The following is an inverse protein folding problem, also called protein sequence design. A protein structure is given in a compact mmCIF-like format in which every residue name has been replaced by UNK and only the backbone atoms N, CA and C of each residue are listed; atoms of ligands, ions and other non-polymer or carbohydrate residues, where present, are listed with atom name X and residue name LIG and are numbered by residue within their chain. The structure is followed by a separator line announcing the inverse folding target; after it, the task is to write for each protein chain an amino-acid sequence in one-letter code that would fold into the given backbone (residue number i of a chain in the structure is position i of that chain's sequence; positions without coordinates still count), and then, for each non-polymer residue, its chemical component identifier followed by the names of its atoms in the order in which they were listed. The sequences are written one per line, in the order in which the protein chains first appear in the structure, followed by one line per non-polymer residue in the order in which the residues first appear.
data_IF_804643978739
#
_entry.id   IF_804643978739
#
_cell.length_a   1.000
_cell.length_b   1.000
_cell.length_c   1.000
_cell.angle_alpha   90.00
_cell.angle_beta   90.00
_cell.angle_gamma   90.00
#
_symmetry.space_group_name_H-M   'P 1'
#
loop_
_entity.id
_entity.type
_entity.pdbx_description
1 polymer ?
#
# COMPACT_ATOMS: atom_id res chain seq x y z
N UNK A 1 14.81 5.47 -2.13
CA UNK A 1 15.67 6.21 -1.08
C UNK A 1 15.11 7.94 -1.86
N UNK A 2 15.16 8.04 -2.93
CA UNK A 2 14.81 9.64 -3.27
C UNK A 2 13.69 10.31 -2.45
N UNK A 3 12.90 9.77 -1.80
CA UNK A 3 11.71 10.36 -1.26
C UNK A 3 11.51 10.49 0.27
N UNK A 4 12.64 9.96 0.69
CA UNK A 4 12.91 10.57 2.10
C UNK A 4 13.68 11.69 2.16
N UNK A 5 14.03 12.03 0.79
CA UNK A 5 14.94 13.49 1.10
C UNK A 5 14.61 14.40 1.04
N UNK A 6 12.57 14.28 0.00
CA UNK A 6 11.99 15.66 0.16
C UNK A 6 11.23 15.67 1.38
N UNK A 7 10.96 14.55 2.52
CA UNK A 7 10.43 15.21 3.70
C UNK A 7 11.22 15.72 4.35
N UNK A 8 12.66 14.91 4.31
CA UNK A 8 13.74 16.01 4.90
C UNK A 8 13.82 17.25 5.00
N UNK A 9 13.79 17.87 3.97
CA UNK A 9 14.14 19.31 3.32
C UNK A 9 12.45 20.04 3.59
N UNK A 10 11.26 19.64 3.48
CA UNK A 10 10.65 20.11 4.09
C UNK A 10 10.25 20.21 5.65
N UNK A 11 10.92 19.35 6.47
CA UNK A 11 10.82 19.43 7.82
C UNK A 11 11.95 20.83 8.04
N UNK A 12 13.25 20.70 7.57
CA UNK A 12 13.94 21.68 7.74
C UNK A 12 13.80 22.95 7.30
N UNK A 13 13.01 23.33 6.60
CA UNK A 13 12.50 24.61 6.38
C UNK A 13 11.65 25.30 7.11
N UNK A 14 10.70 24.23 7.43
CA UNK A 14 9.68 24.65 8.85
C UNK A 14 10.55 25.34 10.23
N UNK A 15 11.35 24.36 10.42
CA UNK A 15 12.22 24.51 11.29
C UNK A 15 12.84 25.83 11.16
N UNK A 16 13.14 26.27 10.49
CA UNK A 16 14.33 27.42 9.75
C UNK A 16 13.00 28.77 10.31
N UNK A 17 12.09 28.76 9.74
CA UNK A 17 10.79 29.66 10.07
C UNK A 17 10.40 29.36 11.01
N UNK A 18 10.31 28.86 11.87
CA UNK A 18 9.90 28.79 13.34
C UNK A 18 11.13 29.51 13.70
N UNK A 19 12.16 29.21 13.57
CA UNK A 19 13.19 30.33 14.36
C UNK A 19 13.74 31.30 14.24
N UNK A 20 13.39 31.82 12.78
CA UNK A 20 13.34 32.99 12.32
C UNK A 20 11.73 33.61 12.69
N UNK A 21 10.86 33.29 13.16
CA UNK A 21 9.71 34.10 13.92
C UNK A 21 9.79 34.18 15.39
N UNK A 22 10.53 33.24 16.01
CA UNK A 22 11.14 33.38 17.43
C UNK A 22 12.15 34.34 17.75
N UNK A 23 12.83 34.95 16.70
CA UNK A 23 13.93 35.54 16.95
C UNK A 23 13.49 37.00 16.66
N UNK A 24 12.17 37.00 15.42
CA UNK A 24 11.73 38.33 15.04
C UNK A 24 10.97 39.32 16.35
N UNK A 25 10.56 38.07 17.52
CA UNK A 25 10.07 38.69 18.47
C UNK A 25 10.94 39.26 19.40
N UNK A 26 12.14 39.12 19.52
CA UNK A 26 12.87 39.49 20.49
C UNK A 26 13.47 40.39 20.01
N UNK A 27 13.69 41.18 18.51
CA UNK A 27 13.92 42.76 18.20
C UNK A 27 14.10 44.10 18.89
N UNK A 28 14.99 44.87 18.64
CA UNK A 28 14.73 46.13 19.39
C UNK A 28 13.47 47.08 19.52
N UNK A 29 13.27 47.59 20.81
CA UNK A 29 12.45 48.32 20.61
C UNK A 29 12.45 49.66 20.82
N UNK A 30 11.71 50.88 20.49
CA UNK A 30 11.74 52.02 20.30
C UNK A 30 11.33 52.46 22.05
N UNK A 31 11.63 52.57 22.93
CA UNK A 31 11.35 53.00 24.55
C UNK A 31 12.11 53.85 24.99
N UNK A 32 11.48 54.70 26.02
CA UNK A 32 12.45 55.41 27.24
C UNK A 32 12.80 54.97 28.24
N UNK A 33 13.97 54.46 28.49
CA UNK A 33 14.19 54.05 29.99
C UNK A 33 14.77 54.94 30.79
N UNK A 34 13.73 55.34 31.90
CA UNK A 34 14.12 55.68 32.96
C UNK A 34 15.05 55.40 33.86
N UNK A 35 16.33 55.70 34.06
CA UNK A 35 17.41 54.93 35.03
C UNK A 35 17.26 55.70 36.56
N UNK A 36 17.37 54.97 37.25
CA UNK A 36 17.65 55.77 38.62
C UNK A 36 18.69 56.47 39.09
N UNK A 37 18.80 57.88 39.56
CA UNK A 37 19.40 58.91 39.73
C UNK A 37 20.76 58.86 39.97
N UNK A 38 21.10 57.68 40.54
CA UNK A 38 22.96 57.63 40.85
C UNK A 38 23.36 56.38 39.49
N UNK A 39 22.25 56.30 38.39
CA UNK A 39 23.55 55.77 37.24
C UNK A 39 23.19 56.57 36.15
N UNK A 40 24.19 56.80 35.55
CA UNK A 40 24.48 57.87 34.55
C UNK A 40 23.98 59.43 34.90
N UNK A 41 24.70 60.57 34.17
CA UNK A 41 23.93 61.88 34.80
C UNK A 41 22.27 62.11 34.29
N UNK A 42 21.79 61.22 35.16
CA UNK A 42 20.00 61.23 35.76
C UNK A 42 19.18 61.44 34.06
N UNK A 43 20.03 61.51 32.84
CA UNK A 43 18.58 61.72 31.98
C UNK A 43 18.41 59.72 31.32
N UNK A 44 16.82 60.40 31.37
CA UNK A 44 16.32 59.51 30.52
C UNK A 44 17.09 58.56 28.96
N UNK A 45 16.96 57.62 28.99
CA UNK A 45 17.39 57.20 27.54
C UNK A 45 16.28 56.90 26.29
N UNK A 46 16.10 57.57 25.47
CA UNK A 46 15.29 57.73 24.01
C UNK A 46 16.11 56.81 22.88
N UNK A 47 15.68 55.58 23.01
CA UNK A 47 16.35 55.14 21.82
C UNK A 47 15.68 53.38 21.21
N UNK A 48 16.50 52.54 21.15
CA UNK A 48 16.35 51.48 20.74
C UNK A 48 16.51 50.64 21.84
N UNK A 49 15.54 49.62 22.11
CA UNK A 49 16.01 48.77 23.28
C UNK A 49 15.68 47.71 23.54
N UNK A 50 16.79 46.42 23.50
CA UNK A 50 16.96 45.32 23.75
C UNK A 50 17.16 44.59 25.25
N UNK A 51 15.84 44.10 25.49
CA UNK A 51 15.77 43.33 26.89
C UNK A 51 16.17 41.79 26.68
N UNK A 52 17.27 41.45 27.98
CA UNK A 52 17.53 40.45 27.93
C UNK A 52 17.07 39.96 29.82
N UNK A 53 16.74 38.30 30.24
CA UNK A 53 17.02 38.29 31.31
C UNK A 53 18.02 39.13 32.11
N UNK A 54 19.04 39.55 32.08
CA UNK A 54 19.82 39.79 33.09
C UNK A 54 20.29 41.33 32.67
N UNK A 55 19.89 41.94 31.54
CA UNK A 55 20.52 43.48 30.92
C UNK A 55 19.44 43.98 29.94
N UNK A 56 19.31 45.02 30.07
CA UNK A 56 18.44 46.30 29.12
C UNK A 56 19.82 47.04 28.41
N UNK A 57 19.52 46.60 26.75
CA UNK A 57 20.71 47.57 25.76
C UNK A 57 19.84 48.42 25.37
N UNK A 58 20.30 49.56 25.38
CA UNK A 58 19.63 50.70 24.36
C UNK A 58 20.96 51.31 23.49
N UNK A 59 20.13 51.42 22.56
CA UNK A 59 20.72 51.88 21.60
C UNK A 59 20.21 53.81 21.27
N UNK A 60 21.28 54.39 21.15
CA UNK A 60 20.71 56.08 21.38
C UNK A 60 21.89 56.87 20.33
N UNK A 61 20.67 57.24 19.27
CA UNK A 61 21.72 58.41 18.64
C UNK A 61 22.98 59.30 19.17
N UNK A 62 22.57 59.69 20.44
CA UNK A 62 23.72 60.68 21.26
C UNK A 62 25.10 60.07 21.55
N UNK A 63 24.24 58.46 22.10
CA UNK A 63 25.51 58.00 23.06
C UNK A 63 25.80 56.41 22.63
N UNK A 64 25.15 56.10 21.58
CA UNK A 64 25.53 55.21 20.52
C UNK A 64 24.72 53.86 21.69
N UNK A 65 25.35 52.51 21.41
CA UNK A 65 24.85 51.36 22.62
C UNK A 65 25.60 51.54 24.08
N UNK A 66 24.51 51.36 25.05
CA UNK A 66 24.58 51.27 26.14
C UNK A 66 23.95 49.96 27.17
N UNK A 67 23.94 49.78 28.27
CA UNK A 67 24.10 47.84 28.51
C UNK A 67 23.85 48.38 30.12
N UNK A 68 22.89 48.59 30.49
CA UNK A 68 22.09 48.76 32.29
C UNK A 68 21.52 47.36 32.53
N UNK A 69 22.16 47.32 33.96
CA UNK A 69 21.07 45.90 34.54
C UNK A 69 19.74 46.49 35.10
N UNK A 70 18.78 45.66 35.77
CA UNK A 70 17.42 45.75 35.63
C UNK A 70 17.47 46.86 36.95
N UNK A 71 18.60 46.44 38.41
CA UNK A 71 18.63 47.72 39.58
C UNK A 71 19.04 49.08 38.95
N UNK A 72 19.68 48.94 37.86
CA UNK A 72 19.53 50.07 37.56
C UNK A 72 18.29 51.03 36.72
N UNK A 73 17.32 50.57 36.34
CA UNK A 73 16.43 50.79 35.90
C UNK A 73 14.82 51.48 36.87
N UNK A 74 14.68 52.48 36.48
CA UNK A 74 13.64 52.62 37.56
C UNK A 74 11.98 52.18 36.47
N UNK A 75 11.91 52.83 35.91
CA UNK A 75 11.20 51.73 34.68
C UNK A 75 11.20 51.86 33.53
N UNK A 76 10.26 51.50 31.91
CA UNK A 76 10.96 51.54 30.66
C UNK A 76 9.19 51.88 30.42
N UNK A 77 9.00 53.46 29.64
CA UNK A 77 7.89 53.48 28.79
C UNK A 77 7.65 53.48 27.66
N UNK A 78 6.97 52.34 26.91
CA UNK A 78 7.01 52.33 25.65
C UNK A 78 6.77 53.54 24.67
N UNK A 79 7.08 54.15 23.72
CA UNK A 79 6.18 55.29 22.91
C UNK A 79 5.34 54.85 22.01
N UNK A 80 4.24 55.10 22.92
CA UNK A 80 2.92 55.15 22.06
C UNK A 80 2.85 55.43 20.10
N UNK A 81 3.76 55.59 19.58
CA UNK A 81 3.69 55.56 18.08
C UNK A 81 3.94 54.21 17.69
N UNK A 82 3.39 53.29 18.45
CA UNK A 82 3.79 51.69 17.81
C UNK A 82 2.40 50.58 18.46
N UNK A 83 1.48 51.29 19.18
CA UNK A 83 0.55 49.98 19.44
C UNK A 83 -0.30 49.75 18.20
N UNK A 84 -0.82 50.26 17.32
CA UNK A 84 -1.51 50.12 16.10
C UNK A 84 -0.83 49.47 15.54
N UNK A 85 0.57 49.95 15.16
CA UNK A 85 1.48 49.19 14.09
C UNK A 85 1.69 47.77 14.24
N UNK A 86 2.07 47.32 15.58
CA UNK A 86 2.04 46.23 16.73
C UNK A 86 1.14 45.54 16.14
N UNK A 87 -0.20 45.93 16.55
CA UNK A 87 -1.76 45.28 16.56
C UNK A 87 -1.81 44.82 14.91
N UNK A 88 -1.70 45.63 14.07
CA UNK A 88 -1.56 44.94 12.83
C UNK A 88 -0.87 44.42 12.40
N UNK A 89 0.88 44.41 12.58
CA UNK A 89 1.89 43.08 12.38
C UNK A 89 1.31 41.71 13.23
N UNK A 90 1.07 41.65 14.26
CA UNK A 90 0.48 40.79 14.95
C UNK A 90 -1.22 39.95 14.06
N UNK A 91 -1.46 40.85 14.19
CA UNK A 91 -3.10 40.43 12.85
C UNK A 91 -2.51 40.15 11.42
N UNK A 92 -1.67 40.72 10.92
CA UNK A 92 -0.95 39.70 9.66
C UNK A 92 -0.25 38.98 9.72
N UNK A 93 0.54 38.56 11.28
CA UNK A 93 1.21 37.16 10.99
C UNK A 93 0.42 36.44 11.55
N UNK A 94 -0.60 36.17 12.41
CA UNK A 94 -1.70 35.67 13.05
C UNK A 94 -2.33 34.83 11.48
N UNK A 95 -2.67 35.92 10.22
CA UNK A 95 -3.45 35.18 9.41
C UNK A 95 -2.35 35.05 8.10
N UNK A 96 -1.15 35.17 7.86
CA UNK A 96 -0.35 34.41 7.54
C UNK A 96 -0.22 33.09 8.08
N UNK A 97 -0.08 33.15 9.47
CA UNK A 97 0.13 31.85 9.96
C UNK A 97 -1.38 30.84 9.84
N UNK A 98 -2.55 31.60 9.76
CA UNK A 98 -3.79 30.36 9.65
C UNK A 98 -3.59 30.10 7.78
N UNK A 99 -2.90 30.95 6.83
CA UNK A 99 -2.97 30.62 5.44
C UNK A 99 -2.29 29.19 5.50
N UNK A 100 -0.44 28.98 6.42
CA UNK A 100 0.04 28.59 6.41
C UNK A 100 -0.47 26.71 7.16
N UNK A 101 -1.28 27.26 7.89
CA UNK A 101 -1.81 25.99 8.42
C UNK A 101 -3.13 25.51 7.88
N UNK A 102 -3.37 26.05 6.73
CA UNK A 102 -4.52 25.41 6.33
C UNK A 102 -3.49 25.11 4.97
N UNK A 103 -2.55 25.41 3.99
CA UNK A 103 -1.82 24.42 3.34
C UNK A 103 -0.89 23.81 4.19
N UNK A 104 -0.86 23.30 5.11
CA UNK A 104 -0.13 22.56 5.80
C UNK A 104 -1.35 21.87 6.28
N UNK A 105 -1.99 21.32 6.70
CA UNK A 105 -3.31 20.95 6.69
C UNK A 105 -3.66 19.91 5.51
N UNK A 106 -4.10 20.72 4.54
CA UNK A 106 -4.06 19.74 3.01
C UNK A 106 -3.40 19.22 2.60
N UNK A 107 -1.63 19.21 3.22
CA UNK A 107 -0.80 18.90 2.41
C UNK A 107 -0.42 17.28 3.89
N UNK A 108 -0.75 17.54 4.69
CA UNK A 108 -0.46 16.22 5.84
C UNK A 108 -2.10 15.47 5.20
N UNK A 109 -3.41 16.14 4.76
CA UNK A 109 -4.39 14.92 4.52
C UNK A 109 -3.88 14.72 2.94
N UNK A 110 -3.38 15.14 1.83
CA UNK A 110 -2.48 14.22 0.68
C UNK A 110 -1.85 13.30 1.11
N UNK A 111 -0.69 13.71 1.84
CA UNK A 111 -0.30 12.58 2.36
C UNK A 111 -0.80 11.44 2.95
N UNK A 112 -2.15 11.59 4.03
CA UNK A 112 -2.49 10.43 4.97
C UNK A 112 -3.40 9.66 3.76
N UNK A 113 -3.79 10.31 2.48
CA UNK A 113 -4.80 9.61 1.36
C UNK A 113 -3.88 8.67 0.77
N UNK A 114 -2.53 9.47 0.86
CA UNK A 114 -1.41 8.45 -0.27
C UNK A 114 -1.25 7.32 0.65
N UNK A 115 -0.31 7.68 1.92
CA UNK A 115 -0.32 6.38 2.07
C UNK A 115 -1.43 5.43 2.94
N UNK A 116 -2.64 5.93 2.96
CA UNK A 116 -3.84 4.82 2.56
C UNK A 116 -4.05 3.96 1.63
N UNK A 117 -3.72 4.30 0.64
CA UNK A 117 -4.07 3.77 -0.61
C UNK A 117 -2.60 2.92 -0.53
N UNK A 118 -1.58 3.03 -0.46
CA UNK A 118 -0.13 2.20 -0.24
C UNK A 118 -0.70 0.65 0.90
N UNK A 119 -1.40 1.53 1.93
CA UNK A 119 -1.19 0.33 2.82
C UNK A 119 -2.50 -0.68 2.36
N UNK A 120 -3.27 -0.38 1.59
CA UNK A 120 -4.50 -0.78 1.15
C UNK A 120 -4.23 -2.06 0.14
N UNK A 121 -3.13 -1.92 -0.93
CA UNK A 121 -2.16 -2.24 -1.96
C UNK A 121 -1.64 -3.50 -0.99
N UNK A 122 -0.86 -3.16 -0.21
CA UNK A 122 -0.48 -4.05 0.78
C UNK A 122 -1.37 -5.10 1.18
N UNK A 123 -2.35 -4.84 2.07
CA UNK A 123 -3.29 -5.82 2.59
C UNK A 123 -3.63 -6.28 1.56
N UNK A 124 -4.25 -6.15 0.28
CA UNK A 124 -4.39 -6.98 -0.82
C UNK A 124 -3.59 -7.94 -1.21
N UNK A 125 -2.16 -7.65 -1.23
CA UNK A 125 -1.33 -8.37 -1.89
C UNK A 125 -0.82 -9.95 -0.46
N UNK A 126 -1.31 -9.34 1.16
CA UNK A 126 -1.00 -9.87 1.92
C UNK A 126 -2.06 -10.61 1.95
N UNK A 127 -3.42 -10.60 1.79
CA UNK A 127 -4.29 -11.51 1.31
C UNK A 127 -4.59 -12.72 0.72
N UNK A 128 -4.46 -11.98 -1.01
CA UNK A 128 -3.73 -12.73 -1.63
C UNK A 128 -2.47 -13.98 -0.97
N UNK A 129 -1.55 -13.29 -0.94
CA UNK A 129 -0.65 -14.77 -0.36
C UNK A 129 -1.25 -15.51 0.27
N UNK A 130 -1.92 -15.14 1.59
CA UNK A 130 -2.63 -15.96 2.34
C UNK A 130 -3.56 -17.07 1.73
N UNK A 131 -4.63 -16.81 1.11
CA UNK A 131 -5.64 -17.29 0.11
C UNK A 131 -4.88 -18.29 -1.06
N UNK A 132 -3.62 -17.62 -1.30
CA UNK A 132 -2.93 -18.49 -2.28
C UNK A 132 -2.00 -19.84 -1.67
N UNK A 133 -1.43 -19.48 -0.35
CA UNK A 133 -0.95 -20.41 0.84
C UNK A 133 -1.70 -21.23 0.81
N UNK A 134 -3.18 -21.20 0.66
CA UNK A 134 -4.19 -22.10 2.09
C UNK A 134 -4.71 -23.03 0.34
N UNK A 135 -4.99 -22.47 -0.51
CA UNK A 135 -4.85 -23.05 -1.87
C UNK A 135 -3.83 -24.24 -2.21
N UNK A 136 -3.01 -23.71 -2.03
CA UNK A 136 -1.19 -24.38 -2.59
C UNK A 136 -1.20 -25.08 -1.50
N UNK A 137 -1.58 -25.31 -0.04
CA UNK A 137 -1.59 -26.48 0.93
C UNK A 137 -2.52 -27.57 0.85
N UNK A 138 -3.35 -27.42 0.04
CA UNK A 138 -4.52 -28.62 -0.14
C UNK A 138 -3.79 -29.63 -1.15
N UNK A 139 -3.34 -30.94 -1.03
CA UNK A 139 -2.80 -32.00 -1.71
C UNK A 139 -3.88 -31.90 -2.57
N UNK A 140 -5.42 -31.97 -2.56
CA UNK A 140 -5.71 -32.00 -4.01
C UNK A 140 -5.25 -31.21 -5.04
N UNK A 141 -5.50 -29.98 -4.69
CA UNK A 141 -5.26 -29.39 -5.70
C UNK A 141 -3.34 -28.73 -5.78
N UNK A 142 -2.67 -29.22 -5.35
CA UNK A 142 -1.07 -29.80 -5.84
C UNK A 142 -1.28 -30.73 -7.10
N UNK A 143 -2.22 -31.91 -6.63
CA UNK A 143 -1.88 -33.11 -7.65
C UNK A 143 -2.91 -32.40 -8.61
N UNK A 144 -3.62 -31.62 -8.94
CA UNK A 144 -4.50 -31.43 -10.15
C UNK A 144 -3.68 -30.78 -10.69
N UNK A 145 -2.73 -29.38 -9.88
CA UNK A 145 -1.51 -28.75 -10.58
C UNK A 145 -0.60 -29.44 -11.61
N UNK A 146 -0.39 -31.11 -11.10
CA UNK A 146 0.50 -31.80 -11.57
C UNK A 146 0.11 -32.42 -12.68
N UNK A 147 -1.30 -32.72 -12.77
CA UNK A 147 -2.17 -33.29 -13.63
C UNK A 147 -2.12 -32.45 -14.96
N UNK A 148 -2.48 -31.61 -14.37
CA UNK A 148 -2.41 -30.03 -15.54
C UNK A 148 -1.05 -30.20 -16.61
N UNK A 149 0.11 -30.28 -15.40
CA UNK A 149 1.20 -29.92 -15.82
C UNK A 149 1.56 -31.36 -17.32
N UNK A 150 1.16 -33.04 -16.25
CA UNK A 150 1.36 -34.11 -16.67
C UNK A 150 0.68 -33.96 -18.00
N UNK A 151 -0.47 -33.43 -18.67
CA UNK A 151 -1.23 -33.61 -19.64
C UNK A 151 -0.49 -32.35 -20.73
N UNK A 152 0.57 -31.19 -20.20
CA UNK A 152 1.05 -30.54 -21.06
C UNK A 152 2.26 -30.74 -21.32
N UNK A 153 2.92 -31.62 -20.57
CA UNK A 153 4.75 -31.71 -20.75
C UNK A 153 5.01 -33.30 -20.92
N UNK A 154 4.14 -34.07 -20.34
CA UNK A 154 4.42 -35.82 -20.29
C UNK A 154 3.62 -36.03 -21.17
N UNK A 155 3.52 -37.24 -22.27
CA UNK A 155 2.39 -37.66 -23.09
C UNK A 155 1.90 -38.96 -22.70
N UNK A 156 3.20 -39.65 -21.50
CA UNK A 156 2.69 -40.83 -21.23
C UNK A 156 1.94 -40.94 -19.72
N UNK A 157 2.02 -39.81 -18.97
CA UNK A 157 1.44 -39.39 -17.94
C UNK A 157 2.80 -39.23 -16.95
N UNK A 158 2.16 -39.31 -15.39
CA UNK A 158 3.71 -38.84 -14.59
C UNK A 158 3.28 -39.60 -13.45
N UNK A 159 4.30 -39.69 -12.14
CA UNK A 159 3.96 -40.19 -11.20
C UNK A 159 3.43 -39.21 -9.84
N UNK A 160 2.45 -39.41 -9.55
CA UNK A 160 2.06 -38.59 -8.60
C UNK A 160 1.17 -39.35 -7.23
N UNK A 161 1.62 -38.26 -6.27
CA UNK A 161 1.10 -38.83 -4.76
C UNK A 161 -0.42 -38.49 -4.62
N UNK A 162 -0.89 -39.56 -4.68
CA UNK A 162 -2.48 -39.26 -5.16
C UNK A 162 -3.44 -40.01 -3.94
N UNK A 163 -2.15 -41.10 -3.04
CA UNK A 163 -3.40 -42.20 -2.23
C UNK A 163 -2.38 -41.67 -1.11
N UNK A 164 -3.78 -42.29 -0.30
CA UNK A 164 -2.85 -42.21 1.14
C UNK A 164 -2.47 -43.00 1.92
N UNK A 165 -1.52 -42.90 2.72
CA UNK A 165 -0.63 -44.25 3.10
C UNK A 165 1.09 -43.84 3.65
N UNK A 166 1.22 -44.06 4.45
CA UNK A 166 2.21 -44.07 5.93
C UNK A 166 3.69 -43.33 4.98
N UNK A 167 3.64 -44.67 4.06
CA UNK A 167 4.94 -44.39 3.36
C UNK A 167 5.21 -43.34 1.84
N UNK A 168 5.87 -43.17 1.62
CA UNK A 168 6.15 -42.27 0.08
C UNK A 168 5.86 -43.37 -0.96
N UNK A 169 6.33 -44.32 -0.81
CA UNK A 169 5.81 -45.30 -2.26
C UNK A 169 4.54 -45.86 -2.37
N UNK A 170 4.21 -46.01 -1.30
CA UNK A 170 2.85 -46.12 -1.07
C UNK A 170 1.96 -45.73 -1.76
N UNK A 171 1.94 -44.01 -1.49
CA UNK A 171 1.59 -42.91 -1.67
C UNK A 171 1.04 -42.72 -3.38
N UNK A 172 2.51 -42.80 -4.06
CA UNK A 172 2.58 -42.52 -5.62
C UNK A 172 1.96 -43.29 -6.73
N UNK A 173 1.33 -43.11 -7.65
CA UNK A 173 0.67 -43.76 -8.63
C UNK A 173 0.74 -43.04 -10.35
N UNK A 174 1.31 -44.25 -10.67
CA UNK A 174 1.48 -43.37 -12.11
C UNK A 174 0.14 -43.11 -12.58
N UNK A 175 0.06 -41.55 -12.97
CA UNK A 175 -1.15 -41.42 -13.53
C UNK A 175 -1.23 -40.72 -14.89
N UNK A 176 -1.80 -41.77 -15.89
CA UNK A 176 -1.90 -41.16 -17.23
C UNK A 176 -2.38 -40.37 -17.62
N UNK A 177 -2.44 -40.28 -18.76
CA UNK A 177 -3.61 -38.75 -19.49
C UNK A 177 -4.47 -39.30 -19.70
N UNK A 178 -5.09 -40.51 -20.15
CA UNK A 178 -5.69 -41.54 -20.35
C UNK A 178 -6.62 -41.45 -19.22
N UNK A 179 -6.02 -41.88 -17.99
CA UNK A 179 -7.06 -42.04 -16.71
C UNK A 179 -7.46 -40.41 -16.70
N UNK A 180 -6.99 -39.73 -16.44
CA UNK A 180 -7.27 -37.73 -16.48
C UNK A 180 -8.71 -37.86 -17.20
N UNK A 181 -8.38 -37.80 -17.97
CA UNK A 181 -9.37 -37.51 -19.47
C UNK A 181 -10.31 -37.96 -19.34
N UNK A 182 -10.20 -39.62 -19.16
CA UNK A 182 -11.50 -40.20 -18.45
C UNK A 182 -12.09 -40.14 -17.38
N UNK A 183 -11.45 -40.19 -16.20
CA UNK A 183 -12.46 -39.81 -15.49
C UNK A 183 -12.65 -38.21 -14.97
N UNK A 184 -12.62 -37.40 -15.64
CA UNK A 184 -12.81 -35.55 -15.97
C UNK A 184 -14.42 -36.34 -16.92
N UNK A 185 -14.87 -37.59 -17.06
CA UNK A 185 -15.60 -37.09 -17.85
C UNK A 185 -17.01 -36.80 -17.28
N UNK A 186 -17.66 -36.47 -18.19
CA UNK A 186 -19.73 -35.93 -17.57
C UNK A 186 -20.63 -36.56 -17.95
N UNK A 187 -20.19 -37.55 -19.28
CA UNK A 187 -21.07 -38.89 -19.22
C UNK A 187 -21.81 -39.47 -18.26
N UNK A 188 -22.48 -39.76 -18.02
CA UNK A 188 -23.70 -40.49 -17.03
C UNK A 188 -23.34 -41.92 -17.10
N UNK A 189 -23.34 -42.56 -17.78
CA UNK A 189 -22.90 -43.67 -18.71
C UNK A 189 -21.41 -44.28 -18.33
N UNK A 190 -20.68 -43.05 -17.87
CA UNK A 190 -19.52 -43.68 -17.33
C UNK A 190 -19.08 -43.36 -16.42
N UNK A 191 -19.75 -43.05 -15.53
CA UNK A 191 -19.92 -42.01 -14.17
C UNK A 191 -20.05 -43.38 -13.07
N UNK A 192 -20.90 -44.44 -13.84
CA UNK A 192 -21.33 -45.67 -13.04
C UNK A 192 -20.35 -46.53 -12.63
N UNK A 193 -19.41 -46.94 -13.59
CA UNK A 193 -17.85 -47.60 -13.92
C UNK A 193 -17.00 -46.79 -13.34
N UNK A 194 -17.00 -45.93 -12.94
CA UNK A 194 -15.36 -45.13 -12.62
C UNK A 194 -15.01 -45.90 -11.12
N UNK A 195 -13.80 -46.27 -11.40
CA UNK A 195 -12.97 -46.59 -10.08
C UNK A 195 -12.11 -45.56 -8.93
N UNK A 196 -12.22 -46.61 -7.71
CA UNK A 196 -11.80 -45.12 -6.62
C UNK A 196 -10.63 -44.32 -7.12
N UNK A 197 -9.94 -44.59 -8.21
CA UNK A 197 -9.15 -43.54 -8.78
C UNK A 197 -9.43 -42.87 -9.34
N UNK A 198 -10.18 -42.85 -9.90
CA UNK A 198 -11.32 -42.05 -10.99
C UNK A 198 -11.49 -40.90 -9.93
N UNK A 199 -12.31 -41.28 -9.05
CA UNK A 199 -13.29 -41.02 -8.29
C UNK A 199 -11.78 -39.45 -7.45
N UNK A 200 -10.76 -40.12 -6.85
CA UNK A 200 -9.60 -39.28 -6.25
C UNK A 200 -9.12 -38.43 -7.07
N UNK A 201 -8.95 -38.50 -8.83
CA UNK A 201 -8.44 -37.66 -9.65
C UNK A 201 -9.84 -36.55 -9.68
N UNK A 202 -10.92 -37.01 -9.80
CA UNK A 202 -11.98 -35.87 -9.81
C UNK A 202 -12.09 -35.18 -8.56
N UNK A 203 -11.89 -35.06 -7.34
CA UNK A 203 -12.02 -34.66 -6.17
C UNK A 203 -10.71 -33.69 -6.28
N UNK A 204 -9.54 -34.25 -7.01
CA UNK A 204 -8.47 -33.35 -7.03
C UNK A 204 -8.96 -31.83 -8.00
N UNK A 205 -9.22 -32.29 -9.25
CA UNK A 205 -10.10 -31.08 -10.28
C UNK A 205 -11.13 -30.30 -9.72
N UNK A 206 -11.78 -31.11 -8.54
CA UNK A 206 -13.04 -29.86 -7.85
C UNK A 206 -12.10 -29.18 -7.13
N UNK A 207 -11.44 -29.39 -6.19
CA UNK A 207 -10.81 -28.30 -5.26
C UNK A 207 -9.93 -27.87 -5.54
N UNK A 208 -9.11 -27.42 -6.97
CA UNK A 208 -8.13 -27.01 -7.77
C UNK A 208 -9.72 -25.79 -8.60
N UNK A 209 -10.48 -26.55 -9.34
CA UNK A 209 -11.40 -25.48 -10.00
C UNK A 209 -12.22 -24.47 -9.17
N UNK A 210 -12.74 -25.31 -7.89
CA UNK A 210 -13.30 -24.13 -7.06
C UNK A 210 -12.44 -23.42 -6.38
N UNK A 211 -11.41 -23.41 -6.00
CA UNK A 211 -10.37 -22.42 -5.59
C UNK A 211 -10.18 -21.31 -7.19
N UNK A 212 -10.58 -21.93 -7.78
CA UNK A 212 -10.40 -20.82 -9.77
C UNK A 212 -11.41 -19.91 -9.55
N UNK A 213 -12.81 -20.49 -9.01
CA UNK A 213 -13.76 -19.96 -9.01
C UNK A 213 -13.60 -18.97 -7.97
N UNK A 214 -13.39 -19.09 -6.34
CA UNK A 214 -13.16 -18.58 -5.56
C UNK A 214 -12.08 -16.78 -5.89
N UNK A 215 -11.19 -17.21 -6.96
CA UNK A 215 -10.10 -16.46 -7.25
C UNK A 215 -10.91 -15.25 -8.18
N UNK A 216 -11.99 -15.94 -8.75
CA UNK A 216 -12.23 -15.15 -9.80
C UNK A 216 -13.80 -14.27 -9.22
N UNK A 217 -14.86 -14.74 -8.28
CA UNK A 217 -15.06 -13.72 -7.16
C UNK A 217 -14.16 -13.02 -6.28
N UNK A 218 -12.86 -13.01 -6.06
CA UNK A 218 -12.12 -12.01 -5.18
C UNK A 218 -11.65 -10.80 -6.39
N UNK A 219 -11.51 -11.10 -7.91
CA UNK A 219 -11.13 -10.14 -8.79
C UNK A 219 -12.70 -9.58 -9.10
N UNK A 220 -13.74 -10.27 -8.86
CA UNK A 220 -14.66 -9.69 -9.33
C UNK A 220 -14.92 -8.61 -8.06
N UNK A 221 -14.66 -8.78 -6.89
CA UNK A 221 -15.46 -7.79 -5.58
C UNK A 221 -13.90 -6.71 -5.58
N UNK A 222 -12.86 -6.84 -6.55
CA UNK A 222 -11.93 -5.79 -6.19
C UNK A 222 -10.84 -6.21 -4.59
N UNK A 223 -11.10 -7.63 -4.40
CA UNK A 223 -10.54 -7.98 -3.30
C UNK A 223 -8.68 -7.91 -3.53
N UNK A 224 -8.17 -8.56 -4.88
CA UNK A 224 -7.30 -8.63 -5.45
C UNK A 224 -7.28 -8.09 -6.59
N UNK A 225 -6.53 -7.89 -7.31
CA UNK A 225 -5.79 -7.53 -8.54
C UNK A 225 -5.56 -8.53 -9.32
N UNK A 226 -6.21 -8.87 -10.90
CA UNK A 226 -5.82 -9.76 -11.72
C UNK A 226 -4.48 -9.83 -11.95
N UNK A 227 -3.54 -9.00 -12.05
CA UNK A 227 -2.05 -9.14 -12.04
C UNK A 227 -1.30 -10.00 -11.17
N UNK A 228 -1.65 -9.27 -9.77
CA UNK A 228 -1.18 -9.89 -8.55
C UNK A 228 -1.69 -11.17 -8.72
N UNK A 229 -2.76 -11.81 -8.99
CA UNK A 229 -3.06 -13.18 -9.27
C UNK A 229 -2.40 -13.68 -10.16
N UNK A 230 -2.00 -13.31 -11.29
CA UNK A 230 -1.20 -14.02 -12.57
C UNK A 230 0.15 -14.18 -11.98
N UNK A 231 0.49 -13.20 -11.07
CA UNK A 231 1.89 -13.85 -10.43
C UNK A 231 2.15 -15.07 -9.74
N UNK A 232 1.11 -15.75 -9.08
CA UNK A 232 0.86 -17.00 -8.51
C UNK A 232 0.26 -17.86 -9.19
N UNK A 233 -0.61 -17.72 -10.13
CA UNK A 233 -1.69 -19.11 -10.64
C UNK A 233 -1.52 -18.81 -12.14
N UNK A 234 -0.88 -17.65 -13.08
CA UNK A 234 -0.84 -17.37 -14.39
C UNK A 234 -0.28 -18.68 -15.18
N UNK A 235 0.82 -19.03 -14.74
CA UNK A 235 0.88 -20.55 -15.53
C UNK A 235 -0.29 -21.69 -15.66
N UNK A 236 -0.94 -21.71 -14.83
CA UNK A 236 -1.92 -22.61 -14.80
C UNK A 236 -3.23 -22.21 -15.49
N UNK A 237 -3.50 -20.75 -15.42
CA UNK A 237 -4.90 -19.86 -16.10
C UNK A 237 -4.20 -20.22 -17.89
N UNK A 238 -2.71 -19.91 -17.93
CA UNK A 238 -2.27 -19.92 -19.16
C UNK A 238 -2.28 -21.24 -20.14
N UNK A 239 -2.08 -22.51 -19.72
CA UNK A 239 -2.03 -23.88 -19.74
C UNK A 239 -3.40 -24.14 -20.52
N UNK A 240 -4.96 -23.25 -19.35
CA UNK A 240 -6.30 -23.47 -19.77
C UNK A 240 -6.44 -22.70 -20.85
N UNK A 241 -5.88 -21.70 -20.86
CA UNK A 241 -6.58 -20.62 -21.86
C UNK A 241 -6.19 -20.78 -23.21
N UNK A 242 -6.38 -20.04 -24.23
CA UNK A 242 -6.36 -20.79 -25.83
C UNK A 242 -5.14 -20.45 -26.08
N UNK A 243 -4.00 -19.75 -25.66
CA UNK A 243 -2.75 -19.93 -26.37
C UNK A 243 -1.63 -20.84 -25.68
N UNK A 244 -2.53 -21.54 -24.50
CA UNK A 244 -1.86 -22.79 -23.84
C UNK A 244 -0.97 -23.74 -24.48
N UNK A 245 -0.14 -24.54 -23.53
CA UNK A 245 0.58 -25.45 -24.45
C UNK A 245 -0.67 -27.08 -24.29
N UNK A 246 -1.73 -26.84 -23.41
CA UNK A 246 -2.56 -27.64 -23.48
C UNK A 246 -2.87 -28.35 -24.36
N UNK A 247 -2.98 -29.91 -25.03
CA UNK A 247 -3.53 -30.57 -26.38
C UNK A 247 -5.16 -29.57 -26.18
N UNK A 248 -6.09 -29.24 -27.60
CA UNK A 248 -7.35 -28.96 -27.24
C UNK A 248 -8.40 -29.93 -26.58
N UNK A 249 -7.99 -31.06 -26.77
CA UNK A 249 -8.88 -32.51 -26.58
C UNK A 249 -8.56 -32.40 -24.98
N UNK A 250 -7.78 -31.83 -24.72
CA UNK A 250 -7.59 -32.09 -22.54
C UNK A 250 -7.94 -30.58 -22.53
N UNK A 251 -7.57 -29.35 -22.73
CA UNK A 251 -8.67 -28.36 -22.50
C UNK A 251 -10.01 -28.44 -22.55
N UNK A 252 -10.47 -28.70 -23.48
CA UNK A 252 -11.82 -29.11 -23.86
C UNK A 252 -12.97 -29.82 -22.43
N UNK A 253 -11.68 -31.23 -22.60
CA UNK A 253 -12.28 -32.36 -21.34
C UNK A 253 -12.37 -31.05 -19.89
N UNK A 254 -11.44 -30.28 -19.46
CA UNK A 254 -11.40 -30.39 -18.24
C UNK A 254 -12.27 -28.69 -18.50
N UNK A 255 -12.28 -27.71 -18.95
CA UNK A 255 -13.54 -27.55 -18.89
C UNK A 255 -14.78 -27.65 -19.46
N UNK A 256 -15.16 -28.87 -20.12
CA UNK A 256 -16.43 -29.04 -20.16
C UNK A 256 -16.58 -29.92 -18.72
N UNK A 257 -15.56 -30.27 -18.27
CA UNK A 257 -16.05 -30.68 -16.42
C UNK A 257 -16.14 -29.56 -15.12
N UNK A 258 -15.82 -28.19 -15.81
CA UNK A 258 -15.52 -27.19 -15.10
C UNK A 258 -17.29 -26.69 -15.08
N UNK A 259 -17.41 -26.57 -16.71
CA UNK A 259 -18.80 -25.85 -16.96
C UNK A 259 -19.74 -26.65 -16.17
N UNK A 260 -19.87 -28.14 -16.42
CA UNK A 260 -20.85 -28.63 -15.67
C UNK A 260 -21.20 -28.79 -14.12
N UNK A 261 -20.03 -28.73 -13.53
CA UNK A 261 -20.16 -28.58 -12.17
C UNK A 261 -20.12 -27.33 -11.47
N UNK A 262 -19.41 -26.77 -12.04
CA UNK A 262 -19.39 -25.13 -11.32
C UNK A 262 -19.80 -24.44 -12.21
N UNK A 263 -20.25 -24.78 -13.46
CA UNK A 263 -20.88 -23.64 -14.34
C UNK A 263 -19.72 -22.71 -14.90
N UNK A 264 -20.08 -21.41 -15.36
CA UNK A 264 -19.25 -20.11 -16.21
C UNK A 264 -18.05 -19.71 -15.52
N UNK A 265 -17.86 -19.82 -14.15
CA UNK A 265 -16.83 -18.99 -13.44
C UNK A 265 -15.53 -19.46 -13.79
N UNK A 266 -15.13 -20.54 -14.06
CA UNK A 266 -13.80 -21.02 -14.92
C UNK A 266 -13.82 -20.05 -15.70
N UNK A 267 -14.38 -20.24 -16.86
CA UNK A 267 -14.20 -19.56 -17.96
C UNK A 267 -14.07 -18.16 -17.70
N UNK A 268 -15.01 -17.45 -16.89
CA UNK A 268 -15.27 -15.90 -17.26
C UNK A 268 -13.71 -15.81 -16.20
N UNK A 269 -13.39 -16.92 -15.66
CA UNK A 269 -11.53 -15.88 -14.87
C UNK A 269 -10.64 -16.15 -15.65
N UNK A 270 -10.89 -17.01 -17.12
CA UNK A 270 -9.85 -17.15 -18.04
C UNK A 270 -10.39 -15.63 -19.08
N UNK A 271 -11.05 -15.64 -19.38
CA UNK A 271 -11.80 -14.49 -20.15
C UNK A 271 -10.96 -13.05 -19.19
N UNK A 272 -10.69 -13.03 -18.39
CA UNK A 272 -10.20 -11.68 -17.43
C UNK A 272 -8.92 -11.63 -18.05
N UNK A 273 -7.66 -12.85 -18.80
CA UNK A 273 -6.93 -12.48 -19.15
C UNK A 273 -6.84 -12.92 -20.63
N UNK A 274 -8.13 -13.00 -21.45
CA UNK A 274 -8.36 -13.63 -22.81
C UNK A 274 -9.62 -13.36 -22.84
N UNK A 275 -9.90 -12.67 -23.90
CA UNK A 275 -11.22 -11.23 -23.81
C UNK A 275 -11.90 -12.58 -25.04
N UNK A 276 -11.45 -13.35 -25.76
CA UNK A 276 -12.22 -13.79 -26.87
C UNK A 276 -12.19 -15.28 -26.75
N UNK A 277 -11.76 -15.96 -25.23
CA UNK A 277 -11.32 -16.86 -25.14
C UNK A 277 -12.76 -17.85 -25.00
N UNK A 278 -13.19 -18.45 -26.16
CA UNK A 278 -14.70 -19.75 -25.68
C UNK A 278 -13.98 -20.81 -25.66
N UNK A 279 -13.94 -21.63 -25.14
CA UNK A 279 -13.41 -23.22 -24.98
C UNK A 279 -14.43 -24.14 -25.41
N UNK A 280 -15.80 -23.82 -26.12
CA UNK A 280 -16.55 -24.12 -26.80
C UNK A 280 -16.26 -24.80 -28.20
N UNK A 281 -15.15 -23.53 -28.69
CA UNK A 281 -14.97 -23.74 -29.76
C UNK A 281 -13.26 -24.58 -30.20
N UNK A 282 -13.14 -25.08 -29.28
CA UNK A 282 -12.34 -25.98 -28.93
C UNK A 282 -12.67 -27.41 -29.70
N UNK A 283 -12.45 -27.59 -31.04
CA UNK A 283 -12.48 -28.91 -31.70
C UNK A 283 -12.18 -29.91 -30.74
N UNK A 284 -13.07 -30.81 -30.68
CA UNK A 284 -12.97 -32.44 -30.64
C UNK A 284 -12.26 -32.96 -31.85
N UNK A 285 -11.18 -33.09 -31.44
CA UNK A 285 -10.46 -33.76 -32.43
C UNK A 285 -9.56 -34.96 -31.55
#
# INVERSE_FOLDING_TARGET
MRRFMIFGALGLIFVAFLFYVVNDIKSARPAIVHLKPAVAEGGDRDGEVTTTDKYVTVETAKHGKEIFTWDQILYISEKDLSSSRRLDRVVDLVDLLSKFGLVATVLFFLIGLYQYGQTQKWEREKFLAAAVKEFDDSKRVRNAKQMIDSLAQYPAGRQIDLLEGDKYEDRRVFVSNNEIYSALTTTSEKLGGLNDRAVIIRECFDDFLSGLVMFCHYVDQNLITKDALKAHLGYWIYLLGPNGKLAAKYKYRVLSYADEYMGQYVENLLRKYDKDFDWKTLKQE
#
